data_IF_631458112595
#
_entry.id   IF_631458112595
#
_cell.length_a   1.000
_cell.length_b   1.000
_cell.length_c   1.000
_cell.angle_alpha   90.00
_cell.angle_beta   90.00
_cell.angle_gamma   90.00
#
_symmetry.space_group_name_H-M   'P 1'
#
loop_
_entity.id
_entity.type
_entity.pdbx_description
1 polymer ?
#
# COMPACT_ATOMS: atom_id res chain seq x y z
N UNK A 1 -25.24 -12.30 -23.44
CA UNK A 1 -25.37 -10.60 -22.71
C UNK A 1 -24.62 -10.37 -22.34
N UNK A 2 -23.48 -9.31 -22.82
CA UNK A 2 -22.27 -8.64 -22.21
C UNK A 2 -23.20 -7.79 -20.92
N UNK A 3 -22.06 -8.12 -19.63
CA UNK A 3 -22.50 -7.70 -18.43
C UNK A 3 -22.02 -6.02 -18.64
N UNK A 4 -21.12 -5.78 -18.94
CA UNK A 4 -20.44 -4.81 -19.35
C UNK A 4 -18.76 -4.59 -19.36
N UNK A 5 -17.84 -3.15 -19.89
CA UNK A 5 -16.58 -3.00 -19.80
C UNK A 5 -16.10 -2.67 -18.48
N UNK A 6 -15.11 -2.73 -18.15
CA UNK A 6 -14.51 -2.34 -16.86
C UNK A 6 -12.96 -1.44 -17.38
N UNK A 7 -12.34 -0.70 -16.98
CA UNK A 7 -10.84 -0.29 -17.18
C UNK A 7 -10.75 0.49 -15.97
N UNK A 8 -8.95 0.16 -15.18
CA UNK A 8 -8.69 0.05 -14.62
C UNK A 8 -7.15 0.93 -13.66
N UNK A 9 -6.62 1.84 -13.48
CA UNK A 9 -5.03 2.27 -13.35
C UNK A 9 -4.77 1.47 -12.17
N UNK A 10 -3.48 0.71 -12.20
CA UNK A 10 -2.96 0.43 -11.77
C UNK A 10 -1.95 1.24 -10.65
N UNK A 11 -1.98 0.98 -8.89
CA UNK A 11 -1.22 2.08 -8.63
C UNK A 11 -0.01 1.50 -8.54
N UNK A 12 0.91 1.81 -8.98
CA UNK A 12 2.37 1.30 -9.70
C UNK A 12 3.54 2.77 -8.82
N UNK A 13 4.45 2.06 -8.21
CA UNK A 13 5.02 3.08 -7.83
C UNK A 13 6.60 2.64 -8.20
N UNK A 14 7.73 3.53 -9.09
CA UNK A 14 9.13 3.38 -9.37
C UNK A 14 9.37 3.00 -7.79
N UNK A 15 10.05 2.08 -7.77
CA UNK A 15 10.79 1.40 -6.67
C UNK A 15 10.29 0.52 -5.79
N UNK A 16 8.81 0.04 -6.30
CA UNK A 16 7.77 -0.65 -6.03
C UNK A 16 6.70 -0.60 -4.60
N UNK A 17 6.69 -1.47 -3.57
CA UNK A 17 5.13 -0.99 -2.51
C UNK A 17 6.26 -0.46 -1.68
N UNK A 18 6.24 0.58 -1.42
CA UNK A 18 6.61 1.84 -0.03
C UNK A 18 5.74 1.27 1.30
N UNK A 19 6.70 0.57 2.56
CA UNK A 19 6.22 -0.31 3.57
C UNK A 19 7.10 0.93 4.93
N UNK A 20 7.00 2.03 5.24
CA UNK A 20 7.41 2.42 5.81
C UNK A 20 7.22 3.48 6.86
N UNK A 21 7.70 3.32 8.08
CA UNK A 21 7.35 4.46 9.04
C UNK A 21 7.93 6.18 9.28
N UNK A 22 7.29 6.98 9.35
CA UNK A 22 8.23 8.69 9.06
C UNK A 22 7.63 9.19 10.26
N UNK A 23 8.31 9.83 10.85
CA UNK A 23 7.92 10.72 12.29
C UNK A 23 7.64 12.42 11.68
N UNK A 24 6.55 12.95 11.01
CA UNK A 24 6.51 14.12 10.72
C UNK A 24 6.39 15.18 12.28
N UNK A 25 6.97 16.33 11.43
CA UNK A 25 6.53 17.49 12.18
C UNK A 25 5.59 17.59 13.37
N UNK A 26 5.34 17.99 14.69
CA UNK A 26 4.42 17.42 15.49
C UNK A 26 4.52 16.22 16.11
N UNK A 27 4.91 15.41 15.46
CA UNK A 27 4.79 13.55 16.51
C UNK A 27 3.80 12.98 16.05
N UNK A 28 3.49 13.18 14.88
CA UNK A 28 2.21 12.21 14.08
C UNK A 28 3.01 11.21 13.42
N UNK A 29 2.89 10.26 13.55
CA UNK A 29 3.57 9.34 12.75
C UNK A 29 2.85 8.56 11.73
N UNK A 30 3.09 8.68 10.47
CA UNK A 30 2.78 8.38 9.33
C UNK A 30 3.59 7.07 8.74
N UNK A 31 2.98 5.93 8.35
CA UNK A 31 2.85 4.65 7.59
C UNK A 31 2.73 4.25 6.32
N UNK A 32 3.63 4.31 5.76
CA UNK A 32 3.05 4.38 4.07
C UNK A 32 2.69 3.07 3.91
N UNK A 33 1.87 2.73 2.82
CA UNK A 33 1.46 1.40 2.68
C UNK A 33 0.71 1.45 1.42
N UNK A 34 1.79 1.99 -0.14
CA UNK A 34 1.22 1.84 -1.54
C UNK A 34 2.71 1.60 -2.68
N UNK A 35 2.00 2.01 -3.92
CA UNK A 35 2.98 1.40 -4.98
C UNK A 35 2.66 -0.18 -5.37
N UNK A 36 1.28 -0.75 -4.86
CA UNK A 36 0.90 -2.46 -5.08
C UNK A 36 0.54 -2.66 -5.99
N UNK A 37 0.81 -1.87 -7.30
CA UNK A 37 0.46 -2.22 -8.72
C UNK A 37 -0.47 -3.06 -9.01
N UNK A 38 -0.64 -4.41 -9.93
CA UNK A 38 -1.17 -5.27 -10.08
C UNK A 38 -1.41 -6.12 -9.41
N UNK A 39 -0.63 -6.30 -8.22
CA UNK A 39 -0.14 -7.23 -7.48
C UNK A 39 -1.28 -7.01 -5.66
N UNK A 40 -1.93 -5.65 -5.43
CA UNK A 40 -2.50 -5.41 -4.52
C UNK A 40 -3.17 -6.48 -3.63
N UNK A 41 -3.97 -7.51 -4.70
CA UNK A 41 -4.92 -8.64 -3.53
C UNK A 41 -3.78 -9.35 -3.14
N UNK A 42 -3.10 -10.01 -3.42
CA UNK A 42 -2.12 -11.31 -3.85
C UNK A 42 -0.83 -10.84 -2.48
N UNK A 43 -0.66 -9.50 -2.31
CA UNK A 43 0.37 -9.04 -1.03
C UNK A 43 -0.23 -8.16 0.00
N UNK A 44 -1.95 -8.21 0.02
CA UNK A 44 -2.50 -7.68 1.23
C UNK A 44 -2.12 -8.17 2.34
N UNK A 45 -2.25 -9.47 2.69
CA UNK A 45 -1.96 -9.86 4.39
C UNK A 45 -0.36 -9.50 4.97
N UNK A 46 0.12 -9.47 3.34
CA UNK A 46 2.23 -9.17 4.29
C UNK A 46 1.94 -8.25 4.22
N UNK A 47 1.38 -6.97 3.68
CA UNK A 47 1.78 -5.36 3.79
C UNK A 47 0.97 -5.00 5.02
N UNK A 48 0.00 -5.86 4.77
CA UNK A 48 -1.04 -5.14 6.53
C UNK A 48 -0.26 -5.67 7.63
N UNK A 49 0.37 -6.86 7.86
CA UNK A 49 0.85 -7.25 8.89
C UNK A 49 2.09 -6.58 9.39
N UNK A 50 3.10 -5.89 7.88
CA UNK A 50 3.91 -5.00 8.25
C UNK A 50 3.69 -4.41 8.74
N UNK A 51 3.31 -3.03 8.48
CA UNK A 51 2.49 -2.07 8.72
C UNK A 51 2.19 -1.83 9.88
N UNK A 52 1.76 -2.84 10.80
CA UNK A 52 0.88 -3.14 12.00
C UNK A 52 2.25 -3.35 13.06
N UNK A 53 3.36 -4.24 12.52
CA UNK A 53 4.26 -4.28 12.96
C UNK A 53 4.91 -2.73 12.90
N UNK A 54 5.49 -1.88 12.15
CA UNK A 54 5.53 -0.61 12.13
C UNK A 54 4.75 0.48 13.23
N UNK A 55 3.82 0.26 13.27
CA UNK A 55 2.78 1.30 13.77
C UNK A 55 3.06 0.93 15.13
N UNK A 56 3.43 -0.06 15.70
CA UNK A 56 4.14 -0.35 16.87
C UNK A 56 5.29 -0.19 17.62
N UNK A 57 6.42 0.22 16.83
CA UNK A 57 7.78 0.67 16.75
C UNK A 57 7.57 2.53 17.52
#
# INVERSE_FOLDING_TARGET
RVLGHRVGLRPERAGGVRLEREELPGGTVLVHNYGHGGAGVTVAWGCAREVAELLAA
#
